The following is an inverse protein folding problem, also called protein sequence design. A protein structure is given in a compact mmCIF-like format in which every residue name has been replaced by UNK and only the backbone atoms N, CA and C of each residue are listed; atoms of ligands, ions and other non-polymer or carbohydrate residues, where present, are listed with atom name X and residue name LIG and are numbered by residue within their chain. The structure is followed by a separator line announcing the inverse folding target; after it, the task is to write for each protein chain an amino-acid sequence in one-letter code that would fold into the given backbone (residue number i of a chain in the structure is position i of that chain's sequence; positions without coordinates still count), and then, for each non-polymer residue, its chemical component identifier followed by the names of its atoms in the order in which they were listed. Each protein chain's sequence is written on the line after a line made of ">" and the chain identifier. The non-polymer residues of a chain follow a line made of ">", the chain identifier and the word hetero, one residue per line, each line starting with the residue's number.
data_IF_701888120009
#
_entry.id   IF_701888120009
#
_cell.length_a   1.000
_cell.length_b   1.000
_cell.length_c   1.000
_cell.angle_alpha   90.00
_cell.angle_beta   90.00
_cell.angle_gamma   90.00
#
_symmetry.space_group_name_H-M   'P 1'
#
loop_
_entity.id
_entity.type
_entity.pdbx_description
1 polymer ?
#
# COMPACT_ATOMS: atom_id res chain seq x y z
N UNK A 1 -7.79 9.95 -2.81
CA UNK A 1 -7.81 9.68 -1.71
C UNK A 1 -6.35 9.74 -0.95
N UNK A 2 -5.51 10.07 -1.69
CA UNK A 2 -4.06 10.29 -1.07
C UNK A 2 -3.96 12.06 -0.47
N UNK A 3 -4.48 12.76 -0.47
CA UNK A 3 -4.95 14.01 -0.27
C UNK A 3 -4.21 14.51 1.36
N UNK A 4 -3.12 15.38 1.34
CA UNK A 4 -2.44 15.41 2.81
C UNK A 4 -3.29 16.70 3.73
N UNK A 5 -4.27 16.87 2.98
CA UNK A 5 -5.23 17.84 4.54
C UNK A 5 -6.19 16.40 4.68
N UNK A 6 -6.45 15.92 6.05
CA UNK A 6 -7.70 15.07 5.84
C UNK A 6 -8.95 15.87 5.37
N UNK A 7 -9.35 16.96 5.92
CA UNK A 7 -10.82 17.23 5.45
C UNK A 7 -11.37 17.66 4.15
N UNK A 8 -10.11 17.79 3.57
CA UNK A 8 -10.16 17.87 1.76
C UNK A 8 -10.05 16.35 1.35
N UNK A 9 -10.22 15.48 2.52
CA UNK A 9 -9.88 13.97 1.90
C UNK A 9 -11.59 13.05 1.17
N UNK A 10 -11.73 12.34 0.74
CA UNK A 10 -12.70 12.08 -0.22
C UNK A 10 -13.43 11.06 1.09
N UNK A 11 -14.54 10.89 1.05
CA UNK A 11 -15.19 10.52 2.03
C UNK A 11 -15.31 9.06 1.68
N UNK A 12 -15.81 7.41 1.88
CA UNK A 12 -16.01 6.74 1.10
C UNK A 12 -16.76 6.38 0.93
N UNK A 13 -17.88 7.30 0.84
CA UNK A 13 -19.31 7.18 -0.20
C UNK A 13 -18.94 8.25 -1.80
N UNK A 14 -17.80 9.37 -1.35
CA UNK A 14 -17.45 10.00 -2.48
C UNK A 14 -16.80 8.98 -3.37
N UNK A 15 -15.99 8.23 -2.94
CA UNK A 15 -15.19 6.99 -3.31
C UNK A 15 -15.58 5.96 -4.19
N UNK A 16 -16.73 5.79 -3.72
CA UNK A 16 -17.66 4.79 -4.04
C UNK A 16 -18.32 5.31 -5.14
N UNK A 17 -19.06 6.84 -5.25
CA UNK A 17 -19.65 6.99 -5.95
C UNK A 17 -18.63 7.29 -7.33
N UNK A 18 -17.11 7.30 -7.41
CA UNK A 18 -16.50 7.81 -8.51
C UNK A 18 -17.09 6.64 -9.57
N UNK A 19 -16.69 7.40 -10.73
CA UNK A 19 -16.95 6.52 -12.30
C UNK A 19 -16.13 5.70 -12.32
N UNK A 20 -14.68 6.02 -11.91
CA UNK A 20 -13.79 4.47 -11.95
C UNK A 20 -14.27 3.12 -11.10
N UNK A 21 -15.07 3.65 -9.88
CA UNK A 21 -15.60 2.41 -8.94
C UNK A 21 -16.90 1.69 -9.35
N UNK A 22 -17.73 3.49 -9.91
CA UNK A 22 -19.28 2.99 -9.91
C UNK A 22 -19.63 2.18 -11.32
N UNK A 23 -18.70 2.68 -12.51
CA UNK A 23 -19.44 2.67 -13.88
C UNK A 23 -17.53 1.61 -14.33
N UNK A 24 -17.42 0.49 -13.38
CA UNK A 24 -16.20 -0.41 -13.47
C UNK A 24 -16.43 -1.04 -15.22
N UNK A 25 -17.35 -1.11 -15.79
CA UNK A 25 -17.56 -1.65 -17.03
C UNK A 25 -16.93 -0.77 -18.19
N UNK A 26 -16.70 0.30 -17.99
CA UNK A 26 -16.36 1.43 -18.88
C UNK A 26 -15.11 1.51 -18.94
N UNK A 27 -14.30 1.08 -17.84
CA UNK A 27 -13.18 0.81 -17.85
C UNK A 27 -12.07 0.53 -18.49
N UNK A 28 -11.02 0.87 -19.17
CA UNK A 28 -10.27 0.33 -19.94
C UNK A 28 -9.82 -1.80 -19.23
N UNK A 29 -9.60 -2.35 -19.86
CA UNK A 29 -9.62 -3.69 -19.88
C UNK A 29 -8.22 -3.66 -20.20
N UNK A 30 -7.53 -3.08 -21.10
CA UNK A 30 -5.86 -3.78 -21.43
C UNK A 30 -5.30 -4.18 -20.51
N UNK A 31 -4.33 -4.84 -21.26
CA UNK A 31 -3.44 -5.44 -20.32
C UNK A 31 -2.25 -4.31 -19.99
N UNK A 32 -1.39 -4.26 -18.95
CA UNK A 32 -0.45 -3.27 -18.59
C UNK A 32 0.64 -4.38 -18.11
N UNK A 33 1.80 -4.68 -19.38
CA UNK A 33 2.80 -5.15 -19.21
C UNK A 33 3.78 -4.72 -18.25
N UNK A 34 4.07 -3.04 -18.47
CA UNK A 34 4.84 -2.52 -17.70
C UNK A 34 5.02 -2.72 -16.13
N UNK A 35 3.56 -2.59 -15.62
CA UNK A 35 2.73 -2.59 -14.61
C UNK A 35 3.40 -4.01 -14.06
N UNK A 36 2.68 -5.22 -14.61
CA UNK A 36 3.71 -6.49 -14.60
C UNK A 36 4.55 -6.01 -13.94
N UNK A 37 5.43 -6.04 -14.46
CA UNK A 37 6.83 -5.69 -14.85
C UNK A 37 7.56 -5.23 -13.28
N UNK A 38 7.26 -4.16 -13.06
CA UNK A 38 7.54 -3.23 -12.08
C UNK A 38 6.66 -3.85 -10.29
N UNK A 39 5.55 -4.50 -10.59
CA UNK A 39 4.96 -5.51 -9.85
C UNK A 39 5.72 -6.50 -9.48
N UNK A 40 6.72 -7.13 -10.21
CA UNK A 40 6.88 -8.42 -9.95
C UNK A 40 8.13 -7.96 -9.25
N UNK A 41 9.02 -7.08 -9.14
CA UNK A 41 10.31 -6.22 -8.86
C UNK A 41 9.58 -5.65 -7.44
N UNK A 42 8.54 -5.01 -7.06
CA UNK A 42 8.42 -4.67 -5.86
C UNK A 42 7.72 -5.81 -4.94
N UNK A 43 7.19 -7.07 -5.45
CA UNK A 43 6.92 -7.83 -4.94
C UNK A 43 8.02 -8.76 -3.92
N UNK A 44 9.12 -8.77 -5.16
CA UNK A 44 10.17 -9.51 -4.73
C UNK A 44 11.05 -8.75 -3.16
N UNK A 45 11.25 -7.50 -3.24
CA UNK A 45 11.67 -6.52 -2.80
C UNK A 45 10.73 -7.12 -1.27
N UNK A 46 9.26 -6.66 -1.47
CA UNK A 46 8.60 -6.71 -0.56
C UNK A 46 8.88 -7.72 0.55
N UNK A 47 9.19 -9.47 -0.16
CA UNK A 47 9.08 -10.75 0.69
C UNK A 47 10.73 -10.78 1.37
N UNK A 48 11.57 -10.41 0.58
CA UNK A 48 12.56 -10.08 0.89
C UNK A 48 12.73 -9.35 2.32
N UNK A 49 12.32 -7.82 2.30
CA UNK A 49 12.48 -7.21 3.20
C UNK A 49 11.50 -8.11 4.52
N UNK A 50 10.11 -8.55 4.39
CA UNK A 50 9.52 -9.30 5.28
C UNK A 50 9.63 -10.35 5.70
N UNK A 51 11.40 -11.15 4.76
CA UNK A 51 11.76 -12.58 5.55
C UNK A 51 13.13 -12.37 6.07
N UNK A 52 13.78 -10.85 5.94
CA UNK A 52 14.98 -10.36 7.14
C UNK A 52 14.24 -9.95 8.09
N UNK A 53 13.42 -9.25 8.00
CA UNK A 53 12.13 -8.47 9.43
C UNK A 53 12.24 -10.04 10.13
N UNK A 54 11.36 -11.30 9.71
CA UNK A 54 10.88 -12.37 10.68
C UNK A 54 12.18 -12.99 11.23
N UNK A 55 12.96 -13.29 10.69
CA UNK A 55 14.65 -13.43 11.14
C UNK A 55 15.20 -12.64 11.97
N UNK A 56 15.01 -11.36 12.10
CA UNK A 56 15.79 -10.60 13.27
C UNK A 56 14.94 -10.04 14.20
N UNK A 57 13.93 -11.38 14.76
CA UNK A 57 13.42 -11.23 15.67
C UNK A 57 12.16 -10.19 15.90
N UNK A 58 11.83 -9.67 14.54
CA UNK A 58 10.15 -9.04 14.31
C UNK A 58 9.04 -9.91 14.16
N UNK A 59 9.16 -10.56 15.42
CA UNK A 59 8.00 -11.31 15.69
C UNK A 59 6.72 -10.57 15.92
N UNK A 60 5.78 -10.31 14.49
CA UNK A 60 4.39 -10.22 14.84
C UNK A 60 4.06 -10.90 13.32
N UNK A 61 3.66 -11.79 13.88
CA UNK A 61 3.09 -12.99 12.69
C UNK A 61 1.69 -12.86 12.33
N UNK A 62 2.12 -11.77 11.80
CA UNK A 62 0.57 -11.75 10.47
C UNK A 62 1.98 -10.77 9.66
N UNK A 63 2.47 -11.58 8.62
CA UNK A 63 2.67 -11.35 7.07
C UNK A 63 1.51 -10.65 6.52
N UNK A 64 0.34 -11.13 6.47
CA UNK A 64 -0.94 -10.46 6.56
C UNK A 64 -1.69 -9.17 6.54
N UNK A 65 -1.04 -8.71 7.88
CA UNK A 65 -0.87 -6.93 8.39
C UNK A 65 -0.15 -6.29 7.68
N UNK A 66 0.49 -5.63 6.90
CA UNK A 66 1.30 -5.09 6.77
C UNK A 66 0.95 -3.59 7.70
N UNK A 67 1.87 -3.83 8.84
CA UNK A 67 2.47 -2.88 9.45
C UNK A 67 3.70 -2.43 9.17
N UNK A 68 3.56 -1.13 8.15
CA UNK A 68 5.00 -0.79 7.35
C UNK A 68 5.69 0.00 8.90
N UNK A 69 6.15 -1.19 9.43
CA UNK A 69 7.52 -0.52 10.93
C UNK A 69 8.43 0.64 10.48
N UNK A 70 8.54 1.13 9.39
CA UNK A 70 9.20 2.11 8.80
C UNK A 70 9.13 2.84 9.31
N UNK A 71 7.12 3.11 9.42
CA UNK A 71 6.96 4.63 9.60
C UNK A 71 6.84 4.80 10.81
N UNK A 72 7.05 3.50 12.29
CA UNK A 72 6.90 4.16 13.57
C UNK A 72 8.42 4.43 14.25
N UNK A 73 9.17 3.82 12.73
CA UNK A 73 10.84 3.61 13.03
C UNK A 73 11.51 5.67 12.93
N UNK A 74 10.41 5.77 11.55
CA UNK A 74 10.94 7.36 11.53
C UNK A 74 10.26 8.16 12.33
N UNK A 75 8.89 7.94 13.07
CA UNK A 75 8.32 8.93 13.98
C UNK A 75 9.19 8.92 15.08
N UNK A 76 9.56 8.03 15.69
CA UNK A 76 10.34 7.62 17.39
C UNK A 76 11.62 7.88 16.88
N UNK A 77 12.15 8.31 15.89
CA UNK A 77 13.72 9.42 15.36
C UNK A 77 13.46 10.56 15.49
N UNK A 78 11.87 10.93 15.25
CA UNK A 78 11.82 12.71 15.48
C UNK A 78 11.03 13.24 16.33
N UNK A 79 10.92 12.42 17.68
CA UNK A 79 10.68 12.44 18.74
C UNK A 79 11.66 12.19 20.09
N UNK A 80 12.75 12.02 19.71
CA UNK A 80 13.82 11.74 20.26
C UNK A 80 15.10 12.34 20.29
#
# INVERSE_FOLDING_TARGET
>A
MLAPNPKKRLTIQDVLAHPWMSDREKVHRTHLPETVESLKVFNSKRKLKAAVQSIAGGITADSMFGTDTDIIFYYEKETA
#
